data_IF_164362725684
#
_entry.id   IF_164362725684
#
_cell.length_a   1.000
_cell.length_b   1.000
_cell.length_c   1.000
_cell.angle_alpha   90.00
_cell.angle_beta   90.00
_cell.angle_gamma   90.00
#
_symmetry.space_group_name_H-M   'P 1'
#
loop_
_entity.id
_entity.type
_entity.pdbx_description
1 polymer ?
#
# COMPACT_ATOMS: atom_id res chain seq x y z
N UNK A 1 -14.55 -1.28 -7.31
CA UNK A 1 -15.51 -1.38 -7.79
C UNK A 1 -14.85 -0.94 -9.86
N UNK A 2 -15.04 -0.81 -10.60
CA UNK A 2 -14.52 -0.40 -11.76
C UNK A 2 -16.25 0.46 -12.04
N UNK A 3 -15.49 1.98 -12.37
CA UNK A 3 -16.64 2.82 -13.27
C UNK A 3 -15.68 3.27 -14.67
N UNK A 4 -16.53 3.05 -15.53
CA UNK A 4 -16.28 3.25 -16.87
C UNK A 4 -16.84 4.36 -17.64
N UNK A 5 -16.04 5.33 -18.15
CA UNK A 5 -16.40 6.44 -18.78
C UNK A 5 -15.98 6.42 -19.95
N UNK A 6 -16.06 7.38 -21.08
CA UNK A 6 -15.74 7.42 -22.64
C UNK A 6 -14.67 7.31 -22.84
N UNK A 7 -13.43 7.88 -21.95
CA UNK A 7 -12.06 7.94 -21.85
C UNK A 7 -11.27 7.16 -20.75
N UNK A 8 -11.55 7.38 -19.35
CA UNK A 8 -10.84 6.33 -18.36
C UNK A 8 -11.99 5.94 -17.75
N UNK A 9 -11.54 4.89 -16.84
CA UNK A 9 -11.92 3.43 -16.01
C UNK A 9 -11.10 4.12 -14.64
N UNK A 10 -12.27 4.62 -13.57
CA UNK A 10 -11.71 4.71 -12.38
C UNK A 10 -12.37 3.37 -11.66
N UNK A 11 -10.73 3.00 -10.53
CA UNK A 11 -10.96 1.95 -10.44
C UNK A 11 -10.92 2.03 -8.72
N UNK A 12 -12.08 1.83 -7.83
CA UNK A 12 -11.98 1.93 -6.36
C UNK A 12 -11.75 0.75 -6.02
N UNK A 13 -10.65 0.75 -5.80
CA UNK A 13 -9.75 -1.01 -4.73
C UNK A 13 -9.82 -0.95 -3.43
N UNK A 14 -10.25 -1.94 -3.00
CA UNK A 14 -10.13 -2.19 -1.45
C UNK A 14 -9.39 -3.37 -1.25
N UNK A 15 -7.87 -3.19 -1.11
CA UNK A 15 -6.85 -4.28 -1.01
C UNK A 15 -6.89 -4.53 0.88
N UNK A 16 -6.89 -6.17 1.05
CA UNK A 16 -6.65 -6.69 2.63
C UNK A 16 -5.82 -7.44 2.72
N UNK A 17 -5.42 -7.90 3.79
CA UNK A 17 -4.37 -9.11 3.75
C UNK A 17 -3.65 -8.61 5.17
N UNK A 18 -2.13 -9.17 5.45
CA UNK A 18 -1.60 -9.49 6.49
C UNK A 18 -0.16 -9.44 6.35
N UNK A 19 0.93 -8.49 6.67
CA UNK A 19 1.93 -8.87 6.71
C UNK A 19 2.58 -9.33 7.91
N UNK A 20 3.34 -10.06 7.58
CA UNK A 20 4.31 -11.03 8.92
C UNK A 20 5.57 -10.11 8.53
N UNK A 21 5.89 -9.72 10.18
CA UNK A 21 7.07 -8.52 10.34
C UNK A 21 7.68 -8.68 11.66
N UNK A 22 8.62 -8.55 11.48
CA UNK A 22 9.52 -8.57 12.55
C UNK A 22 9.51 -7.81 13.78
N UNK A 23 8.94 -7.87 14.69
CA UNK A 23 8.76 -6.80 16.23
C UNK A 23 10.17 -5.87 16.23
N UNK A 24 10.12 -4.81 16.06
CA UNK A 24 11.43 -3.78 16.46
C UNK A 24 12.04 -4.06 17.90
N UNK A 25 11.23 -4.74 18.46
CA UNK A 25 12.12 -4.76 20.32
C UNK A 25 12.25 -6.57 20.28
N UNK A 26 11.87 -7.95 20.10
CA UNK A 26 11.78 -8.83 20.07
C UNK A 26 12.57 -9.91 19.22
N UNK A 27 12.21 -9.44 17.67
CA UNK A 27 12.16 -9.80 16.44
C UNK A 27 11.14 -10.91 16.36
N UNK A 28 10.76 -11.21 17.27
CA UNK A 28 9.57 -11.88 17.05
C UNK A 28 8.54 -11.96 15.84
N UNK A 29 8.00 -12.74 15.50
CA UNK A 29 6.93 -12.68 14.32
C UNK A 29 5.34 -11.78 14.20
N UNK A 30 4.98 -10.58 14.22
CA UNK A 30 3.92 -9.52 14.19
C UNK A 30 3.27 -9.96 12.96
N UNK A 31 1.65 -10.44 13.24
CA UNK A 31 0.62 -10.01 12.15
C UNK A 31 0.38 -8.54 12.16
N UNK A 32 0.53 -7.74 11.02
CA UNK A 32 -0.12 -6.87 10.93
C UNK A 32 -1.16 -6.72 9.75
N UNK A 33 -2.18 -6.25 10.26
CA UNK A 33 -3.48 -6.27 9.10
C UNK A 33 -3.35 -5.15 8.26
N UNK A 34 -3.44 -5.31 6.70
CA UNK A 34 -3.84 -4.63 5.28
C UNK A 34 -4.66 -3.85 5.19
N UNK A 35 -5.42 -2.90 5.79
CA UNK A 35 -6.78 -2.60 4.92
C UNK A 35 -6.68 -1.14 3.94
N UNK A 36 -6.04 -1.75 2.69
CA UNK A 36 -5.67 0.29 2.07
C UNK A 36 -7.71 0.14 1.25
N UNK A 37 -7.80 1.38 1.33
CA UNK A 37 -8.76 1.87 0.15
C UNK A 37 -7.95 2.86 -0.69
N UNK A 38 -7.98 2.60 -1.97
CA UNK A 38 -7.82 3.84 -2.80
C UNK A 38 -8.60 3.67 -4.31
N UNK A 39 -8.64 5.34 -4.53
CA UNK A 39 -9.67 5.43 -5.98
C UNK A 39 -8.06 5.55 -7.20
N UNK A 40 -7.98 4.81 -7.87
CA UNK A 40 -7.14 5.12 -9.33
C UNK A 40 -7.77 5.35 -10.57
N UNK A 41 -7.11 6.11 -11.38
CA UNK A 41 -8.07 6.43 -12.70
C UNK A 41 -6.88 5.95 -13.80
N UNK A 42 -7.51 5.62 -14.98
CA UNK A 42 -6.66 4.90 -15.97
C UNK A 42 -7.19 5.84 -17.45
N UNK A 43 -6.66 6.38 -18.08
CA UNK A 43 -6.66 6.95 -19.52
C UNK A 43 -6.86 6.02 -20.15
N UNK A 44 -7.95 6.17 -21.02
CA UNK A 44 -7.50 4.90 -22.28
C UNK A 44 -7.12 5.15 -23.32
N UNK A 45 -7.24 6.90 -23.71
CA UNK A 45 -7.14 7.56 -25.12
C UNK A 45 -5.68 7.88 -25.20
N UNK A 46 -4.95 7.39 -24.10
CA UNK A 46 -3.47 8.41 -23.78
C UNK A 46 -3.71 9.99 -23.83
N UNK A 47 -4.66 10.37 -23.91
CA UNK A 47 -4.70 11.99 -24.13
C UNK A 47 -3.84 12.90 -22.53
N UNK A 48 -3.04 12.22 -22.61
CA UNK A 48 -2.11 13.17 -21.73
C UNK A 48 -3.17 14.63 -21.44
N UNK A 49 -4.35 14.84 -20.52
CA UNK A 49 -4.39 15.86 -19.64
C UNK A 49 -3.28 16.29 -18.72
N UNK A 50 -2.22 16.00 -19.08
CA UNK A 50 -0.97 16.30 -18.71
C UNK A 50 -0.59 18.04 -19.12
N UNK A 51 -1.18 18.51 -18.07
CA UNK A 51 -1.29 20.34 -18.05
C UNK A 51 0.13 19.58 -17.38
N UNK A 52 1.36 19.99 -17.67
CA UNK A 52 2.85 20.07 -17.40
C UNK A 52 3.44 19.89 -15.47
N UNK A 53 2.24 20.58 -15.07
CA UNK A 53 2.42 20.95 -13.31
C UNK A 53 1.74 19.47 -12.57
N UNK A 54 1.06 18.76 -12.97
CA UNK A 54 0.80 17.59 -11.91
C UNK A 54 0.85 16.06 -12.11
N UNK A 55 1.76 15.55 -12.02
CA UNK A 55 2.16 13.72 -11.99
C UNK A 55 1.20 13.48 -10.49
N UNK A 56 -0.04 13.47 -11.16
CA UNK A 56 -1.07 12.58 -10.12
C UNK A 56 -1.13 11.39 -10.10
N UNK A 57 -0.16 10.95 -8.82
CA UNK A 57 -0.34 9.54 -8.25
C UNK A 57 -0.99 8.99 -8.72
N UNK A 58 -1.90 9.20 -8.38
CA UNK A 58 -3.46 8.18 -8.93
C UNK A 58 -3.94 7.68 -10.31
N UNK A 59 -3.00 8.84 -10.98
CA UNK A 59 -3.30 8.76 -13.08
C UNK A 59 -2.63 8.31 -13.67
N UNK A 60 -3.06 6.95 -14.33
CA UNK A 60 -1.97 5.71 -15.09
C UNK A 60 -3.03 5.86 -16.17
N UNK A 61 -1.70 5.60 -17.44
CA UNK A 61 -1.58 5.22 -18.89
C UNK A 61 -2.62 3.79 -18.48
N UNK A 62 -3.53 3.70 -19.64
CA UNK A 62 -4.13 2.16 -20.18
C UNK A 62 -2.61 2.19 -21.47
N UNK A 63 -2.08 0.66 -20.75
CA UNK A 63 -1.29 -0.12 -21.76
C UNK A 63 -2.33 -1.03 -23.32
N UNK A 64 -2.01 -0.56 -24.33
CA UNK A 64 -2.94 -1.53 -25.27
C UNK A 64 -4.28 -1.90 -24.64
N UNK A 65 -4.97 -0.76 -24.63
CA UNK A 65 -6.48 -1.04 -24.21
C UNK A 65 -6.81 -1.95 -23.04
N UNK A 66 -5.49 -2.19 -22.12
CA UNK A 66 -5.80 -2.84 -20.44
C UNK A 66 -4.86 -2.19 -19.55
N UNK A 67 -5.82 -2.50 -18.45
CA UNK A 67 -5.64 -1.61 -17.01
C UNK A 67 -4.43 -2.86 -16.03
N UNK A 68 -3.53 -2.80 -15.88
CA UNK A 68 -3.02 -3.21 -14.95
C UNK A 68 -3.02 -3.05 -13.19
N UNK A 69 -4.46 -3.68 -12.82
CA UNK A 69 -4.25 -3.47 -11.29
C UNK A 69 -3.74 -4.20 -10.61
N UNK A 70 -2.91 -5.41 -10.87
CA UNK A 70 -2.01 -6.55 -10.05
C UNK A 70 -0.67 -5.38 -9.37
N UNK A 71 -0.41 -4.67 -10.43
CA UNK A 71 0.79 -3.73 -10.12
C UNK A 71 0.99 -2.45 -9.29
N UNK A 72 -0.34 -1.78 -9.65
CA UNK A 72 -0.95 -1.23 -8.66
C UNK A 72 -1.06 -1.35 -7.25
N UNK A 73 -2.15 -2.39 -7.20
CA UNK A 73 -1.82 -2.85 -5.78
C UNK A 73 -0.57 -3.88 -5.07
N UNK A 74 -0.10 -4.03 -5.73
CA UNK A 74 1.46 -4.17 -5.17
C UNK A 74 2.26 -3.18 -4.84
N UNK A 75 2.42 -1.85 -5.77
CA UNK A 75 2.43 -0.83 -5.00
C UNK A 75 2.06 -0.12 -4.12
N UNK A 76 0.50 0.07 -4.17
CA UNK A 76 -0.33 0.33 -2.55
C UNK A 76 0.17 -0.42 -1.29
N UNK A 77 0.46 -1.72 -1.81
CA UNK A 77 0.78 -2.54 -0.32
C UNK A 77 2.38 -1.90 0.21
N UNK A 78 3.21 -1.80 -1.37
CA UNK A 78 4.43 -1.78 -1.18
C UNK A 78 4.64 -0.06 0.16
N UNK A 79 3.78 0.89 -0.52
CA UNK A 79 3.67 1.87 -0.04
C UNK A 79 3.29 2.06 1.40
N UNK A 80 1.89 1.58 1.94
CA UNK A 80 1.05 1.54 3.24
C UNK A 80 2.01 0.63 3.91
N UNK A 81 2.55 -0.20 3.29
CA UNK A 81 3.53 -1.03 4.65
C UNK A 81 4.22 -0.09 5.94
N UNK A 82 3.56 -0.06 7.29
CA UNK A 82 4.55 0.26 8.27
C UNK A 82 5.51 -0.10 8.38
N UNK A 83 6.56 1.39 9.15
CA UNK A 83 7.60 1.60 9.43
C UNK A 83 7.82 0.28 10.53
N UNK A 84 7.28 0.06 11.39
CA UNK A 84 7.79 -0.68 12.11
C UNK A 84 6.42 -1.39 12.90
N UNK A 85 6.54 -2.61 13.17
CA UNK A 85 5.41 -3.30 14.00
C UNK A 85 6.25 -3.76 15.36
N UNK A 86 5.24 -3.86 16.61
CA UNK A 86 5.52 -4.51 18.00
C UNK A 86 4.49 -5.61 18.55
N UNK A 87 5.12 -6.54 18.86
CA UNK A 87 4.67 -7.87 19.04
C UNK A 87 3.90 -7.00 20.65
N UNK A 88 2.64 -7.56 20.73
CA UNK A 88 1.76 -7.62 22.07
C UNK A 88 2.73 -8.06 23.55
N UNK A 89 2.73 -6.95 24.89
CA UNK A 89 4.04 -6.83 25.60
C UNK A 89 5.32 -6.42 25.18
N UNK A 90 6.09 -6.44 23.75
CA UNK A 90 7.24 -6.34 23.54
C UNK A 90 7.61 -4.67 24.75
N UNK A 91 7.10 -4.11 24.97
CA UNK A 91 7.70 -2.70 26.52
C UNK A 91 8.47 -3.57 27.63
N UNK A 92 8.65 -4.48 27.73
CA UNK A 92 9.24 -5.56 28.66
C UNK A 92 10.36 -5.43 28.03
N UNK A 93 11.26 -5.66 27.21
CA UNK A 93 12.42 -5.54 26.84
C UNK A 93 13.18 -4.03 27.06
N UNK A 94 12.41 -3.11 27.12
CA UNK A 94 13.15 -1.57 27.58
C UNK A 94 13.45 -1.72 28.88
N UNK A 95 12.89 -2.53 29.84
CA UNK A 95 13.09 -2.54 30.72
C UNK A 95 14.22 -3.39 31.28
N UNK A 96 13.93 -4.64 31.46
CA UNK A 96 14.86 -5.77 31.35
C UNK A 96 14.95 -6.45 30.08
N UNK A 97 16.92 -7.04 30.32
CA UNK A 97 17.24 -7.96 29.24
C UNK A 97 17.58 -9.19 29.49
N UNK A 98 17.72 -10.07 29.09
CA UNK A 98 18.61 -11.41 29.47
C UNK A 98 20.14 -11.33 29.85
N UNK A 99 19.88 -10.95 31.08
CA UNK A 99 21.25 -11.02 31.86
C UNK A 99 21.83 -9.46 32.29
N UNK A 100 20.48 -8.11 32.13
CA UNK A 100 20.76 -6.79 32.60
C UNK A 100 19.64 -6.36 33.30
N UNK A 101 19.73 -6.30 33.98
CA UNK A 101 18.56 -5.19 34.75
C UNK A 101 18.94 -3.52 35.14
N UNK A 102 17.71 -2.74 34.69
CA UNK A 102 18.13 -1.14 34.22
C UNK A 102 18.11 -0.70 35.62
#
# INVERSE_FOLDING_TARGET
ELTVKSNEVIADMHITGTYTMACARTLVPVEVPIDIKSQEIFDLEGNAYISDDEEDEHYHDATDGMINLKDIAEELVIIEKPMRAFANNSDQMLREGNGWEA
#
